data_IF_447821572825
#
_entry.id   IF_447821572825
#
_cell.length_a   1.000
_cell.length_b   1.000
_cell.length_c   1.000
_cell.angle_alpha   90.00
_cell.angle_beta   90.00
_cell.angle_gamma   90.00
#
_symmetry.space_group_name_H-M   'P 1'
#
loop_
_entity.id
_entity.type
_entity.pdbx_description
1 polymer ?
#
# COMPACT_ATOMS: atom_id res chain seq x y z
N UNK A 1 -36.45 39.73 50.98
CA UNK A 1 -34.84 40.04 50.59
C UNK A 1 -34.42 39.44 49.50
N UNK A 2 -33.44 40.55 48.69
CA UNK A 2 -33.15 40.07 47.20
C UNK A 2 -31.65 39.59 47.07
N UNK A 3 -31.19 38.58 46.03
CA UNK A 3 -30.61 39.17 44.94
C UNK A 3 -29.23 39.01 45.08
N UNK A 4 -28.49 38.23 44.46
CA UNK A 4 -27.12 38.72 43.86
C UNK A 4 -26.47 37.25 42.92
N UNK A 5 -25.91 37.85 41.93
CA UNK A 5 -25.22 36.50 40.78
C UNK A 5 -23.72 37.29 41.06
N UNK A 6 -22.99 36.24 40.40
CA UNK A 6 -21.78 36.94 39.59
C UNK A 6 -20.96 35.30 39.86
N UNK A 7 -21.00 35.18 38.42
CA UNK A 7 -19.93 34.87 37.14
C UNK A 7 -18.69 34.66 37.36
N UNK A 8 -17.98 33.27 36.25
CA UNK A 8 -17.01 33.15 35.89
C UNK A 8 -15.87 32.43 36.17
N UNK A 9 -15.17 31.56 35.70
CA UNK A 9 -13.95 31.46 35.44
C UNK A 9 -13.70 30.50 34.20
N UNK A 10 -13.42 30.28 33.18
CA UNK A 10 -13.23 29.20 31.76
C UNK A 10 -11.65 28.72 32.15
N UNK A 11 -11.48 27.54 31.86
CA UNK A 11 -9.95 27.10 31.49
C UNK A 11 -9.91 26.21 30.41
N UNK A 12 -9.41 26.54 29.50
CA UNK A 12 -8.88 25.84 28.40
C UNK A 12 -7.84 25.64 28.69
N UNK A 13 -7.74 23.58 28.34
CA UNK A 13 -5.85 23.29 27.55
C UNK A 13 -6.38 21.99 27.25
N UNK A 14 -6.39 21.81 25.85
CA UNK A 14 -5.43 21.44 24.98
C UNK A 14 -4.47 20.70 25.02
N UNK A 15 -4.31 19.20 24.46
CA UNK A 15 -3.57 18.61 23.96
C UNK A 15 -4.03 17.76 22.88
N UNK A 16 -4.02 17.67 21.82
CA UNK A 16 -3.35 16.93 20.41
C UNK A 16 -4.05 16.06 19.90
N UNK A 17 -5.43 16.38 19.66
CA UNK A 17 -6.31 16.08 18.38
C UNK A 17 -4.96 15.70 17.45
N UNK A 18 -4.49 14.68 17.01
CA UNK A 18 -3.55 14.41 16.10
C UNK A 18 -3.92 14.68 14.50
N UNK A 19 -4.17 15.73 13.88
CA UNK A 19 -4.28 15.59 12.86
C UNK A 19 -2.98 14.90 12.00
N UNK A 20 -3.43 13.57 11.65
CA UNK A 20 -2.38 13.17 10.49
C UNK A 20 -2.92 13.82 9.24
N UNK A 21 -2.51 15.13 8.43
CA UNK A 21 -2.16 15.79 7.48
C UNK A 21 -2.23 14.32 6.38
N UNK A 22 -3.46 14.51 6.00
CA UNK A 22 -3.01 13.83 4.59
C UNK A 22 -3.22 14.67 4.13
N UNK A 23 -2.00 15.11 3.40
CA UNK A 23 -1.76 16.10 2.32
C UNK A 23 -2.00 15.52 0.99
N UNK A 24 -2.61 16.17 0.57
CA UNK A 24 -3.34 15.65 -0.91
C UNK A 24 -1.43 15.73 -1.50
N UNK A 25 -1.57 14.42 -2.26
CA UNK A 25 -0.13 14.54 -3.15
C UNK A 25 -1.22 14.04 -4.40
N UNK A 26 -2.05 14.95 -5.39
CA UNK A 26 -2.24 14.31 -6.84
C UNK A 26 -1.08 13.49 -7.46
N UNK A 27 -1.63 12.20 -6.88
CA UNK A 27 -0.97 11.17 -7.77
C UNK A 27 -1.91 10.29 -8.64
N UNK A 28 -2.06 10.74 -9.78
CA UNK A 28 -2.90 9.84 -10.69
C UNK A 28 -2.29 8.20 -10.53
N UNK A 29 -3.82 7.43 -10.03
CA UNK A 29 -3.36 6.34 -10.08
C UNK A 29 -2.61 5.46 -10.88
N UNK A 30 -1.46 4.71 -10.95
CA UNK A 30 -0.77 4.71 -12.15
C UNK A 30 -0.83 2.58 -12.11
N UNK A 31 -0.65 2.07 -12.95
CA UNK A 31 -0.67 0.51 -13.18
C UNK A 31 0.86 0.23 -13.89
N UNK A 32 0.88 -0.71 -12.97
CA UNK A 32 2.30 -1.18 -12.94
C UNK A 32 2.37 -2.74 -13.37
N UNK A 33 2.65 -3.53 -13.77
CA UNK A 33 2.80 -4.69 -13.75
C UNK A 33 4.46 -5.22 -13.84
N UNK A 34 4.08 -6.26 -13.05
CA UNK A 34 5.35 -7.45 -12.31
C UNK A 34 5.06 -8.78 -12.73
N UNK A 35 6.85 -9.12 -12.83
CA UNK A 35 6.52 -10.77 -12.71
C UNK A 35 6.68 -10.99 -11.18
N UNK A 36 6.54 -11.67 -10.12
CA UNK A 36 6.68 -11.86 -9.06
C UNK A 36 7.42 -13.20 -9.21
N UNK A 37 8.81 -13.41 -8.91
CA UNK A 37 9.07 -15.18 -8.47
C UNK A 37 9.52 -15.17 -7.26
N UNK A 38 8.93 -16.22 -6.52
CA UNK A 38 8.62 -17.20 -5.59
C UNK A 38 9.91 -18.11 -5.47
N UNK A 39 10.56 -18.00 -5.14
CA UNK A 39 11.52 -19.21 -4.15
C UNK A 39 10.43 -20.60 -3.16
N UNK A 40 10.98 -21.35 -3.70
CA UNK A 40 9.54 -22.67 -2.90
C UNK A 40 9.66 -22.44 -1.48
N UNK A 41 10.87 -21.71 -0.51
CA UNK A 41 10.80 -21.79 0.95
C UNK A 41 9.64 -20.63 1.23
N UNK A 42 8.75 -19.79 0.28
CA UNK A 42 8.41 -18.37 0.09
C UNK A 42 6.81 -19.10 -0.17
N UNK A 43 7.17 -19.91 -1.06
CA UNK A 43 5.23 -19.44 -1.06
C UNK A 43 4.20 -20.27 -0.36
N UNK A 44 4.80 -20.56 0.98
CA UNK A 44 3.98 -20.24 1.61
C UNK A 44 3.51 -19.24 2.57
N UNK A 45 4.27 -17.88 2.11
CA UNK A 45 3.82 -16.76 2.85
C UNK A 45 2.68 -16.24 1.52
N UNK A 46 1.64 -15.10 2.37
CA UNK A 46 0.56 -15.14 1.84
C UNK A 46 1.05 -13.41 1.34
N UNK A 47 2.60 -13.28 0.37
CA UNK A 47 2.99 -11.91 0.30
C UNK A 47 1.75 -10.85 -0.59
N UNK A 48 1.15 -11.74 -1.24
CA UNK A 48 -0.15 -10.65 -2.29
C UNK A 48 -0.59 -10.53 -1.37
N UNK A 49 -1.37 -10.87 -0.44
CA UNK A 49 -2.35 -10.51 0.44
C UNK A 49 -2.12 -9.78 1.53
N UNK A 50 -1.06 -9.88 2.08
CA UNK A 50 -0.14 -8.85 2.84
C UNK A 50 -0.04 -7.80 2.13
N UNK A 51 0.55 -7.10 0.77
CA UNK A 51 1.05 -6.27 0.18
C UNK A 51 -0.65 -5.53 0.13
N UNK A 52 -2.07 -5.78 -0.46
CA UNK A 52 -3.53 -5.78 -0.75
C UNK A 52 -3.76 -5.05 0.14
N UNK A 53 -3.56 -5.33 1.63
CA UNK A 53 -3.84 -5.15 3.26
C UNK A 53 -2.91 -3.57 3.72
N UNK A 54 -1.99 -4.20 3.62
CA UNK A 54 -0.87 -2.80 4.17
C UNK A 54 -0.81 -1.83 2.97
N UNK A 55 -1.00 -1.85 1.71
CA UNK A 55 -0.79 -0.50 0.94
C UNK A 55 -2.39 -0.40 0.43
N UNK A 56 -2.50 0.48 0.01
CA UNK A 56 -3.89 0.53 -0.82
C UNK A 56 -3.86 0.70 -2.14
N UNK A 57 -3.13 -0.35 -2.73
CA UNK A 57 -3.02 -1.14 -4.24
C UNK A 57 -3.85 -2.34 -4.47
N UNK A 58 -4.30 -2.25 -5.93
CA UNK A 58 -5.18 -3.18 -6.31
C UNK A 58 -4.12 -4.00 -6.76
N UNK A 59 -4.12 -5.45 -6.30
CA UNK A 59 -3.53 -6.43 -6.81
C UNK A 59 -4.42 -7.48 -7.61
N UNK A 60 -4.15 -7.17 -8.94
CA UNK A 60 -4.68 -7.89 -10.16
C UNK A 60 -3.73 -8.99 -10.82
N UNK A 61 -3.67 -10.29 -10.20
CA UNK A 61 -3.00 -11.27 -10.68
C UNK A 61 -3.55 -11.59 -12.23
N UNK A 62 -2.80 -11.48 -13.21
CA UNK A 62 -3.03 -12.21 -14.56
C UNK A 62 -2.71 -13.51 -14.77
N UNK A 63 -1.44 -13.70 -14.27
CA UNK A 63 -1.04 -15.34 -14.31
C UNK A 63 -0.08 -15.52 -13.32
N UNK A 64 -0.45 -16.70 -12.72
CA UNK A 64 0.15 -17.46 -11.81
C UNK A 64 0.72 -18.97 -12.16
N UNK A 65 1.90 -19.54 -11.91
CA UNK A 65 2.57 -20.84 -12.23
C UNK A 65 2.97 -20.71 -10.55
N UNK A 66 2.84 -21.96 -10.22
CA UNK A 66 2.75 -22.54 -9.30
C UNK A 66 3.36 -23.61 -8.62
N UNK A 67 5.01 -24.21 -8.77
CA UNK A 67 5.29 -24.77 -8.40
C UNK A 67 5.72 -25.62 -6.79
N UNK A 68 6.06 -26.61 -7.12
CA UNK A 68 6.76 -27.06 -5.10
C UNK A 68 8.13 -26.44 -5.04
N UNK A 69 9.04 -25.97 -5.95
CA UNK A 69 10.15 -25.57 -6.02
C UNK A 69 10.29 -24.05 -6.15
N UNK A 70 9.51 -23.58 -7.29
CA UNK A 70 9.51 -22.65 -7.35
C UNK A 70 7.93 -21.76 -8.16
N UNK A 71 7.66 -20.42 -7.53
CA UNK A 71 6.42 -19.49 -8.32
C UNK A 71 6.19 -18.72 -8.93
N UNK A 72 5.56 -18.30 -10.17
CA UNK A 72 6.26 -17.53 -10.69
C UNK A 72 4.69 -16.63 -10.98
N UNK A 73 4.55 -15.27 -10.55
CA UNK A 73 3.26 -14.37 -10.49
C UNK A 73 3.28 -13.54 -11.16
N UNK A 74 2.76 -12.91 -12.60
CA UNK A 74 2.41 -12.16 -13.05
C UNK A 74 1.48 -11.48 -12.57
N UNK A 75 1.45 -9.94 -11.84
CA UNK A 75 0.49 -9.17 -11.24
C UNK A 75 0.77 -7.57 -11.80
N UNK A 76 -0.37 -6.97 -11.83
CA UNK A 76 -1.05 -5.64 -11.79
C UNK A 76 -1.23 -5.31 -11.12
N UNK A 77 -0.42 -4.00 -10.19
CA UNK A 77 -0.73 -3.57 -9.47
C UNK A 77 -1.12 -2.01 -9.67
N UNK A 78 -2.56 -2.00 -9.12
CA UNK A 78 -3.00 -0.42 -9.48
C UNK A 78 -3.14 1.05 -8.16
N UNK A 79 -2.42 1.75 -8.34
CA UNK A 79 -2.96 2.49 -6.82
C UNK A 79 -1.92 3.62 -6.67
N UNK A 80 -1.60 4.37 -5.68
CA UNK A 80 -1.00 5.39 -6.04
C UNK A 80 0.76 5.09 -6.15
N UNK A 81 1.01 5.96 -6.67
CA UNK A 81 2.60 5.66 -7.52
C UNK A 81 3.53 5.76 -6.00
N UNK A 82 3.34 5.97 -4.71
CA UNK A 82 4.15 6.63 -3.29
C UNK A 82 3.84 5.25 -2.44
N UNK A 83 2.79 4.17 -3.12
CA UNK A 83 2.40 3.31 -2.33
C UNK A 83 2.39 1.99 -2.81
N UNK A 84 2.66 2.26 -4.66
CA UNK A 84 3.25 0.78 -5.25
C UNK A 84 4.83 0.82 -4.98
N UNK A 85 5.39 2.02 -4.88
CA UNK A 85 7.05 1.90 -4.65
C UNK A 85 7.09 1.32 -3.30
N UNK A 86 5.99 1.33 -2.43
CA UNK A 86 6.21 0.98 -1.22
C UNK A 86 5.76 -0.78 -1.06
N UNK A 87 4.99 -0.97 -1.74
CA UNK A 87 4.63 -2.35 -2.03
C UNK A 87 5.68 -3.47 -2.58
N UNK A 88 6.56 -2.54 -3.38
CA UNK A 88 7.69 -3.56 -4.26
C UNK A 88 8.81 -3.48 -3.01
N UNK A 89 9.13 -2.43 -2.86
CA UNK A 89 10.22 -2.51 -1.67
C UNK A 89 10.09 -3.49 -0.29
N UNK A 90 8.24 -3.65 -0.17
CA UNK A 90 8.15 -4.72 0.96
C UNK A 90 8.64 -6.44 0.32
N UNK A 91 7.92 -6.66 -0.92
CA UNK A 91 8.21 -7.54 -1.41
C UNK A 91 9.16 -8.29 -1.99
N UNK A 92 10.54 -7.26 -2.46
CA UNK A 92 11.83 -7.24 -2.22
C UNK A 92 12.74 -7.74 -1.01
N UNK A 93 11.85 -7.33 0.12
CA UNK A 93 12.12 -7.27 1.72
C UNK A 93 12.16 -8.67 1.92
N UNK A 94 11.02 -9.48 1.43
CA UNK A 94 10.57 -10.87 1.86
C UNK A 94 11.09 -11.45 1.34
N UNK A 95 12.11 -11.21 -0.31
CA UNK A 95 13.26 -12.28 -0.90
C UNK A 95 12.03 -12.81 -1.72
N UNK A 96 11.10 -12.19 -2.18
CA UNK A 96 10.63 -12.65 -3.77
C UNK A 96 11.02 -11.95 -4.74
N UNK A 97 11.24 -11.98 -5.67
CA UNK A 97 12.48 -11.24 -6.85
C UNK A 97 11.26 -10.87 -7.85
N UNK A 98 11.12 -9.25 -7.72
CA UNK A 98 10.09 -8.71 -8.15
C UNK A 98 10.97 -8.10 -10.09
N UNK A 99 10.72 -8.47 -10.82
CA UNK A 99 10.67 -7.91 -11.85
C UNK A 99 9.76 -6.85 -13.03
N UNK A 100 9.94 -5.93 -12.88
CA UNK A 100 9.03 -4.79 -14.03
C UNK A 100 8.95 -5.16 -15.63
N UNK A 101 7.83 -5.33 -15.59
CA UNK A 101 6.81 -5.67 -17.05
C UNK A 101 7.30 -4.50 -17.49
N UNK A 102 8.08 -4.03 -18.17
CA UNK A 102 8.07 -3.44 -19.19
C UNK A 102 7.18 -3.54 -20.45
N UNK A 103 5.59 -3.34 -20.31
CA UNK A 103 5.09 -3.43 -21.52
C UNK A 103 5.39 -2.52 -22.73
N UNK A 104 6.80 -2.18 -23.24
CA UNK A 104 6.75 -1.42 -23.99
C UNK A 104 5.11 -1.11 -25.13
N UNK A 105 5.03 0.02 -25.08
CA UNK A 105 4.59 0.54 -26.17
C UNK A 105 4.98 0.23 -27.31
N UNK A 106 4.77 -0.72 -27.82
CA UNK A 106 4.68 -1.43 -29.39
C UNK A 106 3.39 -2.31 -29.79
N UNK A 107 2.46 -1.07 -30.02
CA UNK A 107 1.34 -1.18 -30.87
C UNK A 107 1.61 0.38 -31.82
N UNK A 108 2.41 0.47 -33.08
CA UNK A 108 1.77 -0.26 -34.30
C UNK A 108 0.75 0.48 -34.78
#
# INVERSE_FOLDING_TARGET
MPAKAKKKAARKTSKKKSTRKKKSVTSGKQVARYWWTYPGKRLKDPIIWEVGQKFKVVTNVRTASVDIDMGIVGIQLEGEREEIKRAIAYVEKKGVNVEPVEIGAIAG
#
